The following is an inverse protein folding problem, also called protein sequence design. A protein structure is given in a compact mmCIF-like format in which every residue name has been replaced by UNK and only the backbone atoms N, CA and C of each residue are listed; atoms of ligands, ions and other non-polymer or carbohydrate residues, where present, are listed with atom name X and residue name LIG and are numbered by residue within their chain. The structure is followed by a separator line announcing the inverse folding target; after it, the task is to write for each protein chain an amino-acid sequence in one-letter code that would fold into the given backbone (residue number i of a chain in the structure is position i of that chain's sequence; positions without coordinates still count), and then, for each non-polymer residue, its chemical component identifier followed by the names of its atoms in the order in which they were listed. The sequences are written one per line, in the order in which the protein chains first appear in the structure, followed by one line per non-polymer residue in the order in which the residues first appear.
data_IF_312303099588
#
_entry.id   IF_312303099588
#
_cell.length_a   1.000
_cell.length_b   1.000
_cell.length_c   1.000
_cell.angle_alpha   90.00
_cell.angle_beta   90.00
_cell.angle_gamma   90.00
#
_symmetry.space_group_name_H-M   'P 1'
#
loop_
_entity.id
_entity.type
_entity.pdbx_description
1 polymer ?
#
# COMPACT_ATOMS: atom_id res chain seq x y z
N UNK A 1 0.16 20.80 -3.69
CA UNK A 1 0.80 19.48 -3.39
C UNK A 1 2.45 20.21 -3.05
N UNK A 2 2.50 19.94 -1.46
CA UNK A 2 4.31 20.58 -1.29
C UNK A 2 4.90 19.41 -0.58
N UNK A 3 6.37 19.21 -0.50
CA UNK A 3 6.88 18.18 0.15
C UNK A 3 6.25 17.90 1.43
N UNK A 4 6.17 16.48 1.58
CA UNK A 4 6.16 15.54 3.22
C UNK A 4 7.64 16.04 3.89
N UNK A 5 6.71 16.84 5.32
CA UNK A 5 7.83 17.81 5.89
C UNK A 5 8.76 16.94 6.44
N UNK A 6 8.93 15.50 6.65
CA UNK A 6 9.94 14.95 7.28
C UNK A 6 10.70 14.29 6.02
N UNK A 7 11.43 14.64 5.22
CA UNK A 7 12.04 14.38 4.40
C UNK A 7 13.16 15.45 4.42
N UNK A 8 14.50 14.90 4.44
CA UNK A 8 15.62 15.50 4.34
C UNK A 8 16.15 16.66 3.38
N UNK A 9 16.16 18.18 3.59
CA UNK A 9 16.68 18.45 2.42
C UNK A 9 17.96 19.42 2.22
N UNK A 10 17.88 19.54 1.30
CA UNK A 10 17.40 19.69 -0.27
C UNK A 10 17.02 18.66 -1.01
N UNK A 11 15.45 18.49 -1.71
CA UNK A 11 15.22 17.57 -1.59
C UNK A 11 15.38 16.50 -3.03
N UNK A 12 16.05 17.20 -4.13
CA UNK A 12 16.20 17.31 -5.48
C UNK A 12 17.83 16.06 -5.55
N UNK A 13 18.17 16.32 -3.99
CA UNK A 13 18.92 15.57 -4.30
C UNK A 13 19.33 14.45 -2.91
N UNK A 14 18.40 14.50 -2.32
CA UNK A 14 17.93 13.42 -0.87
C UNK A 14 16.85 12.06 -0.99
N UNK A 15 16.11 12.45 -1.93
CA UNK A 15 14.98 11.92 -1.87
C UNK A 15 14.78 11.15 -3.55
N UNK A 16 14.44 10.08 -3.81
CA UNK A 16 14.20 10.01 -5.19
C UNK A 16 12.88 8.29 -4.86
N UNK A 17 11.88 8.77 -5.28
CA UNK A 17 10.27 8.02 -4.85
C UNK A 17 10.65 6.47 -5.29
N UNK A 18 10.88 6.07 -6.62
CA UNK A 18 11.23 5.20 -7.83
C UNK A 18 11.95 4.25 -6.89
N UNK A 19 12.26 3.15 -6.14
CA UNK A 19 13.42 2.21 -5.34
C UNK A 19 14.00 1.58 -6.41
N UNK A 20 13.12 1.20 -7.25
CA UNK A 20 14.14 -0.12 -8.36
C UNK A 20 14.36 0.76 -9.94
N UNK A 21 15.46 1.10 -9.51
CA UNK A 21 16.14 2.42 -11.41
C UNK A 21 15.82 1.53 -12.29
N UNK A 22 14.99 1.82 -13.27
CA UNK A 22 14.62 0.74 -14.41
C UNK A 22 15.81 1.29 -15.48
N UNK A 23 16.20 2.57 -15.15
CA UNK A 23 17.58 2.89 -16.37
C UNK A 23 18.31 3.57 -15.55
N UNK A 24 19.64 3.43 -16.04
CA UNK A 24 20.66 4.76 -15.61
C UNK A 24 21.04 5.70 -16.74
N UNK A 25 21.64 6.81 -16.30
CA UNK A 25 21.92 7.92 -17.11
C UNK A 25 23.01 7.54 -18.08
N UNK A 26 23.93 6.24 -17.99
CA UNK A 26 24.31 5.84 -19.14
C UNK A 26 23.87 4.59 -20.14
N UNK A 27 22.40 4.81 -20.08
CA UNK A 27 21.85 3.65 -21.12
C UNK A 27 21.58 4.58 -21.99
N UNK A 28 21.19 4.16 -23.23
CA UNK A 28 20.85 4.41 -24.73
C UNK A 28 19.50 5.24 -24.51
N UNK A 29 19.46 5.90 -24.84
CA UNK A 29 18.18 6.72 -24.35
C UNK A 29 16.85 6.71 -25.68
N UNK A 30 17.66 6.11 -26.73
CA UNK A 30 16.49 5.53 -27.69
C UNK A 30 15.98 3.87 -27.70
N UNK A 31 16.33 2.98 -26.88
CA UNK A 31 16.03 1.48 -26.70
C UNK A 31 15.74 2.11 -25.46
N UNK A 32 14.99 0.04 -25.41
CA UNK A 32 14.11 0.12 -23.33
C UNK A 32 15.54 -0.52 -23.34
N UNK A 33 15.79 -0.40 -21.51
CA UNK A 33 16.68 -1.02 -21.05
C UNK A 33 15.88 -2.59 -20.40
N UNK A 34 16.79 -3.74 -20.97
CA UNK A 34 16.07 -5.18 -20.47
C UNK A 34 15.31 -4.89 -19.31
N UNK A 35 15.79 -3.93 -17.62
CA UNK A 35 14.58 -4.00 -16.71
C UNK A 35 13.47 -3.35 -17.35
N UNK A 36 13.20 -2.12 -18.03
CA UNK A 36 12.02 -1.24 -18.33
C UNK A 36 11.62 -2.23 -18.89
N UNK A 37 11.56 -3.30 -19.75
CA UNK A 37 11.05 -4.67 -20.95
C UNK A 37 10.64 -5.12 -19.85
N UNK A 38 11.18 -5.77 -18.53
CA UNK A 38 10.83 -6.99 -18.13
C UNK A 38 9.97 -6.07 -17.05
N UNK A 39 9.55 -4.95 -16.71
CA UNK A 39 8.61 -4.08 -15.88
C UNK A 39 7.72 -4.07 -16.65
N UNK A 40 7.88 -3.28 -17.88
CA UNK A 40 6.35 -3.41 -19.21
C UNK A 40 5.55 -4.76 -18.86
N UNK A 41 6.96 -5.38 -18.96
CA UNK A 41 6.15 -6.79 -19.36
C UNK A 41 5.04 -7.61 -18.34
N UNK A 42 5.57 -7.24 -17.05
CA UNK A 42 4.72 -7.46 -15.46
C UNK A 42 3.14 -6.60 -15.89
N UNK A 43 3.21 -5.64 -16.12
CA UNK A 43 1.51 -5.08 -16.72
C UNK A 43 0.72 -4.87 -17.82
N UNK A 44 1.93 -5.81 -18.99
CA UNK A 44 1.17 -6.06 -19.88
C UNK A 44 0.62 -7.57 -20.44
N UNK A 45 1.34 -8.58 -19.65
CA UNK A 45 1.01 -9.83 -19.47
C UNK A 45 -0.48 -10.10 -19.24
N UNK A 46 -1.17 -10.92 -19.72
CA UNK A 46 -2.36 -11.35 -19.52
C UNK A 46 -2.20 -12.83 -19.29
N UNK A 47 -1.24 -13.37 -19.14
CA UNK A 47 -0.75 -14.85 -19.74
C UNK A 47 -1.49 -15.97 -18.44
N UNK A 48 -1.97 -16.87 -18.89
CA UNK A 48 -2.74 -17.22 -18.23
C UNK A 48 -1.93 -18.52 -17.13
N UNK A 49 -1.10 -18.70 -16.99
CA UNK A 49 0.06 -19.10 -16.50
C UNK A 49 0.46 -18.31 -15.21
N UNK A 50 0.29 -16.96 -15.40
CA UNK A 50 0.48 -16.31 -14.78
C UNK A 50 -0.98 -15.23 -13.96
N UNK A 51 -1.72 -15.86 -13.08
CA UNK A 51 -2.92 -15.89 -12.58
C UNK A 51 -2.25 -14.60 -11.12
N UNK A 52 -1.25 -13.82 -11.25
CA UNK A 52 -1.08 -13.26 -9.79
C UNK A 52 -0.44 -11.59 -9.95
N UNK A 53 -0.75 -11.43 -10.68
CA UNK A 53 -0.53 -9.90 -11.01
C UNK A 53 -2.26 -9.25 -11.81
N UNK A 54 -2.14 -7.90 -11.38
CA UNK A 54 -3.02 -6.88 -11.84
C UNK A 54 -2.88 -6.46 -13.30
N UNK A 55 -2.58 -7.73 -14.03
CA UNK A 55 -2.35 -8.07 -15.22
C UNK A 55 -4.12 -6.52 -15.79
N UNK A 56 -3.32 -6.48 -16.92
CA UNK A 56 -4.42 -5.85 -18.22
C UNK A 56 -5.93 -5.98 -18.36
N UNK A 57 -5.73 -7.64 -18.15
CA UNK A 57 -7.15 -9.00 -17.85
C UNK A 57 -7.69 -8.32 -16.92
N UNK A 58 -7.35 -8.34 -15.52
CA UNK A 58 -7.77 -8.40 -14.48
C UNK A 58 -9.01 -6.87 -14.36
N UNK A 59 -7.83 -5.34 -14.97
CA UNK A 59 -8.27 -4.00 -14.91
C UNK A 59 -9.28 -4.12 -15.97
N UNK A 60 -9.37 -5.21 -16.87
CA UNK A 60 -10.63 -5.07 -18.17
C UNK A 60 -11.57 -5.51 -17.53
N UNK A 61 -11.56 -6.99 -16.77
CA UNK A 61 -12.70 -7.75 -16.12
C UNK A 61 -13.14 -6.59 -15.61
N UNK A 62 -12.60 -6.28 -14.51
CA UNK A 62 -13.43 -5.11 -13.35
C UNK A 62 -14.07 -4.22 -13.80
N UNK A 63 -12.99 -3.44 -15.03
CA UNK A 63 -13.92 -2.17 -15.96
C UNK A 63 -15.21 -3.01 -16.61
N UNK A 64 -14.87 -4.38 -17.28
CA UNK A 64 -15.87 -4.16 -18.50
C UNK A 64 -17.03 -4.42 -17.58
N UNK A 65 -17.15 -4.85 -15.87
CA UNK A 65 -18.33 -5.70 -15.20
C UNK A 65 -18.86 -4.15 -14.35
N UNK A 66 -18.11 -2.94 -14.29
CA UNK A 66 -18.79 -2.18 -13.68
C UNK A 66 -20.16 -1.46 -13.96
N UNK A 67 -21.11 -1.84 -13.98
CA UNK A 67 -22.83 -1.38 -13.88
C UNK A 67 -22.65 -0.05 -14.11
N UNK A 68 -21.99 0.52 -13.21
CA UNK A 68 -22.20 2.43 -12.39
C UNK A 68 -21.59 2.92 -14.20
N UNK A 69 -21.08 2.95 -14.98
CA UNK A 69 -20.74 3.32 -16.21
C UNK A 69 -20.95 2.71 -17.52
N UNK A 70 -22.33 3.50 -18.51
CA UNK A 70 -22.88 3.22 -19.61
C UNK A 70 -22.00 2.72 -20.60
N UNK A 71 -22.02 1.41 -21.28
CA UNK A 71 -21.26 0.65 -22.50
C UNK A 71 -20.09 0.24 -21.42
N UNK A 72 -19.73 -0.02 -20.20
CA UNK A 72 -18.58 -0.34 -19.55
C UNK A 72 -17.81 -1.74 -20.42
N UNK A 73 -18.50 -2.63 -20.78
CA UNK A 73 -17.55 -3.45 -21.97
C UNK A 73 -16.83 -3.01 -22.93
N UNK A 74 -17.53 -2.02 -23.58
CA UNK A 74 -17.01 -1.03 -25.02
C UNK A 74 -15.82 -0.20 -24.35
N UNK A 75 -16.17 0.09 -23.24
CA UNK A 75 -14.76 1.39 -22.83
C UNK A 75 -13.84 0.69 -22.05
N UNK A 76 -13.93 -0.47 -21.68
CA UNK A 76 -12.60 -1.48 -20.84
C UNK A 76 -12.19 -1.84 -22.07
N UNK A 77 -12.54 -2.08 -23.36
CA UNK A 77 -11.96 -2.83 -24.41
C UNK A 77 -11.34 -1.79 -24.79
N UNK A 78 -11.61 -0.61 -25.17
CA UNK A 78 -11.00 0.80 -25.58
C UNK A 78 -9.90 0.89 -24.69
N UNK A 79 -9.94 0.84 -23.56
CA UNK A 79 -8.61 0.84 -22.44
C UNK A 79 -7.68 -0.13 -22.23
N UNK A 80 -8.00 -1.13 -22.65
CA UNK A 80 -7.06 -2.15 -22.60
C UNK A 80 -6.56 -2.21 -23.99
N UNK A 81 -7.52 -1.96 -25.33
CA UNK A 81 -6.21 -1.48 -26.55
C UNK A 81 -5.44 -0.34 -26.14
N UNK A 82 -5.46 1.22 -25.62
CA UNK A 82 -4.91 1.94 -25.34
C UNK A 82 -3.58 1.76 -24.43
N UNK A 83 -4.02 1.33 -23.33
CA UNK A 83 -3.06 1.01 -22.57
C UNK A 83 -1.96 0.23 -22.81
N UNK A 84 -2.15 -1.42 -23.58
CA UNK A 84 -1.79 -1.80 -24.21
C UNK A 84 -0.68 -1.48 -24.92
N UNK A 85 -1.27 -0.51 -26.37
CA UNK A 85 -0.39 0.79 -26.79
C UNK A 85 0.30 1.04 -26.43
N UNK A 86 0.17 2.11 -25.40
CA UNK A 86 1.42 2.94 -24.47
C UNK A 86 2.37 2.33 -23.88
N UNK A 87 2.10 0.66 -23.87
CA UNK A 87 3.04 -0.17 -23.63
C UNK A 87 4.19 -0.42 -24.11
N UNK A 88 3.53 -0.84 -25.66
CA UNK A 88 4.07 -1.17 -26.83
C UNK A 88 5.17 0.08 -27.22
N UNK A 89 4.35 1.14 -27.05
CA UNK A 89 5.48 2.60 -27.53
C UNK A 89 6.53 2.65 -26.70
N UNK A 90 6.49 2.33 -25.60
CA UNK A 90 7.89 2.24 -24.58
C UNK A 90 8.38 1.47 -24.76
N UNK A 91 8.46 0.55 -25.19
CA UNK A 91 9.38 -0.83 -25.70
C UNK A 91 10.38 -0.20 -26.73
N UNK A 92 9.40 0.55 -27.46
CA UNK A 92 10.23 0.94 -28.86
C UNK A 92 10.86 2.22 -29.26
N UNK A 93 10.24 3.45 -28.02
CA UNK A 93 10.88 4.48 -28.08
C UNK A 93 10.38 5.17 -26.36
N UNK A 94 11.26 4.63 -25.44
CA UNK A 94 10.99 5.05 -23.67
C UNK A 94 10.87 6.59 -23.94
N UNK A 95 11.06 7.43 -24.23
CA UNK A 95 11.04 8.99 -24.44
C UNK A 95 9.49 8.77 -24.78
N UNK A 96 8.41 7.80 -25.26
CA UNK A 96 6.92 8.05 -25.44
C UNK A 96 6.03 8.55 -24.65
N UNK A 97 4.94 8.30 -24.65
CA UNK A 97 4.01 8.92 -23.40
C UNK A 97 4.71 9.44 -22.07
N UNK A 98 5.54 10.52 -22.22
CA UNK A 98 6.37 10.92 -21.11
C UNK A 98 7.09 10.37 -20.36
N UNK A 99 7.85 9.63 -20.85
CA UNK A 99 8.69 8.32 -20.35
C UNK A 99 10.08 9.16 -20.41
N UNK A 100 11.23 8.37 -20.10
CA UNK A 100 11.47 6.93 -19.89
C UNK A 100 10.70 6.27 -18.30
N UNK A 101 9.63 4.84 -18.55
CA UNK A 101 8.56 5.01 -17.69
C UNK A 101 9.20 4.55 -16.68
N UNK A 102 8.63 4.73 -15.21
CA UNK A 102 8.71 4.35 -14.09
C UNK A 102 7.92 3.53 -13.59
N UNK A 103 7.55 3.29 -11.62
CA UNK A 103 6.81 2.53 -11.45
C UNK A 103 5.62 3.43 -11.29
N UNK A 104 5.81 5.10 -11.01
CA UNK A 104 4.77 6.45 -10.97
C UNK A 104 4.19 6.74 -12.38
N UNK A 105 4.58 6.67 -13.29
CA UNK A 105 4.75 7.39 -14.71
C UNK A 105 3.41 6.12 -14.98
N UNK A 106 3.79 5.07 -15.22
CA UNK A 106 3.23 3.93 -15.68
C UNK A 106 1.97 3.49 -14.26
N UNK A 107 1.57 4.12 -13.59
CA UNK A 107 0.43 4.03 -12.68
C UNK A 107 -1.03 4.93 -13.35
N UNK A 108 0.16 6.22 -13.33
CA UNK A 108 -0.08 7.54 -13.49
C UNK A 108 -0.95 7.02 -15.08
N UNK A 109 -0.66 6.40 -15.90
CA UNK A 109 -1.26 6.85 -17.59
C UNK A 109 -2.41 5.73 -17.45
N UNK A 110 -2.07 4.74 -16.24
CA UNK A 110 -2.85 3.70 -16.15
C UNK A 110 -4.24 4.39 -15.90
N UNK A 111 -4.19 5.05 -14.73
CA UNK A 111 -5.45 5.54 -14.02
C UNK A 111 -5.96 6.83 -14.88
N UNK A 112 -4.84 7.50 -15.06
CA UNK A 112 -5.43 8.37 -16.04
C UNK A 112 -6.32 8.10 -17.57
N UNK A 113 -5.96 6.59 -17.94
CA UNK A 113 -6.98 6.38 -19.26
C UNK A 113 -8.02 5.87 -18.45
N UNK A 114 -8.40 5.24 -17.14
CA UNK A 114 -9.57 4.53 -16.87
C UNK A 114 -10.51 5.62 -16.57
N UNK A 115 -10.46 6.85 -16.30
CA UNK A 115 -10.70 7.96 -15.64
C UNK A 115 -11.42 8.78 -16.40
N UNK A 116 -10.51 8.72 -18.11
CA UNK A 116 -10.35 9.29 -19.52
C UNK A 116 -11.81 8.59 -19.82
N UNK A 117 -11.63 7.29 -19.61
CA UNK A 117 -12.93 6.84 -20.55
C UNK A 117 -14.33 6.90 -19.37
N UNK A 118 -14.25 7.20 -18.21
CA UNK A 118 -15.28 7.59 -17.51
C UNK A 118 -15.20 6.91 -16.53
N UNK A 119 -14.22 5.24 -16.13
CA UNK A 119 -13.96 4.84 -14.96
C UNK A 119 -14.29 5.92 -14.03
N UNK A 120 -14.64 5.66 -12.63
CA UNK A 120 -13.98 6.10 -11.15
C UNK A 120 -13.24 5.62 -10.43
N UNK A 121 -14.34 4.46 -10.19
CA UNK A 121 -13.77 3.23 -9.21
C UNK A 121 -14.21 1.94 -9.46
N UNK A 122 -13.72 1.49 -10.63
CA UNK A 122 -13.78 0.04 -11.03
C UNK A 122 -13.85 -1.39 -9.79
N UNK A 123 -13.24 -1.32 -8.41
CA UNK A 123 -12.54 -1.81 -7.55
C UNK A 123 -14.11 -1.50 -6.04
N UNK A 124 -14.98 -0.49 -6.81
CA UNK A 124 -15.52 -0.10 -5.57
C UNK A 124 -16.79 -1.42 -4.80
N UNK A 125 -17.48 -2.05 -5.90
CA UNK A 125 -18.33 -2.85 -5.27
C UNK A 125 -17.56 -4.09 -4.21
N UNK A 126 -16.36 -4.59 -4.97
CA UNK A 126 -15.51 -5.50 -4.13
C UNK A 126 -14.37 -5.29 -2.55
N UNK A 127 -14.17 -3.56 -2.36
CA UNK A 127 -13.78 -2.68 -1.45
C UNK A 127 -15.19 -3.08 -0.85
N UNK A 128 -16.16 -2.42 -0.90
CA UNK A 128 -17.62 -2.20 -0.24
C UNK A 128 -17.46 -3.87 0.38
N UNK A 129 -17.47 -4.90 -0.24
CA UNK A 129 -17.66 -5.85 -0.11
C UNK A 129 -17.04 -6.71 1.30
N UNK A 130 -15.51 -6.64 0.56
CA UNK A 130 -14.68 -7.03 1.96
C UNK A 130 -14.30 -5.66 2.81
N UNK A 131 -14.85 -4.75 2.82
CA UNK A 131 -15.37 -3.88 3.96
C UNK A 131 -16.31 -4.22 4.85
N UNK A 132 -17.45 -4.69 4.91
CA UNK A 132 -18.44 -5.48 5.34
C UNK A 132 -17.74 -7.03 5.66
N UNK A 133 -17.40 -7.50 5.46
CA UNK A 133 -16.53 -9.15 5.87
C UNK A 133 -15.36 -8.54 7.50
N UNK A 134 -14.51 -7.56 6.75
CA UNK A 134 -13.43 -6.76 7.80
C UNK A 134 -14.20 -6.61 8.75
N UNK A 135 -15.10 -5.80 8.95
CA UNK A 135 -15.65 -5.46 10.04
C UNK A 135 -16.13 -5.98 11.21
N UNK A 136 -16.94 -6.88 9.96
CA UNK A 136 -17.52 -8.02 11.32
C UNK A 136 -16.68 -8.99 12.14
N UNK A 137 -15.37 -9.39 11.53
CA UNK A 137 -14.40 -9.42 12.54
C UNK A 137 -13.48 -8.98 13.27
N UNK A 138 -13.16 -7.50 13.18
CA UNK A 138 -12.57 -6.81 14.08
C UNK A 138 -12.52 -6.81 15.47
N UNK A 139 -13.90 -7.26 16.36
CA UNK A 139 -13.88 -7.29 17.14
C UNK A 139 -13.18 -8.53 18.09
N UNK A 140 -13.13 -9.50 17.26
CA UNK A 140 -12.36 -10.74 17.57
C UNK A 140 -10.93 -10.76 17.26
N UNK A 141 -10.67 -10.14 16.44
CA UNK A 141 -9.16 -10.01 16.15
C UNK A 141 -8.60 -8.93 16.74
N UNK A 142 -8.85 -7.92 17.52
CA UNK A 142 -8.43 -6.89 18.30
C UNK A 142 -8.63 -7.76 19.76
N UNK A 143 -9.26 -8.75 20.07
CA UNK A 143 -9.52 -9.11 21.37
C UNK A 143 -8.50 -10.39 21.42
N UNK A 144 -7.97 -10.71 20.54
CA UNK A 144 -7.36 -11.84 20.33
C UNK A 144 -5.63 -11.28 20.65
N UNK A 145 -5.69 -10.14 20.05
CA UNK A 145 -4.38 -9.26 20.52
C UNK A 145 -4.35 -8.42 21.94
N UNK A 146 -5.38 -8.38 22.49
CA UNK A 146 -5.56 -7.78 23.59
C UNK A 146 -5.38 -9.27 24.66
N UNK A 147 -5.22 -9.84 24.41
CA UNK A 147 -5.39 -11.46 25.49
C UNK A 147 -3.64 -11.60 25.38
N UNK A 148 -3.04 -11.24 24.41
CA UNK A 148 -1.34 -11.19 24.39
C UNK A 148 -0.69 -10.61 25.87
N UNK A 149 -0.29 -10.98 27.04
CA UNK A 149 -0.09 -10.24 27.62
C UNK A 149 1.25 -9.59 27.82
N UNK A 150 2.58 -10.15 27.40
CA UNK A 150 3.41 -9.61 27.01
C UNK A 150 3.88 -8.69 25.88
N UNK A 151 4.03 -7.24 25.88
CA UNK A 151 3.56 -5.98 25.19
C UNK A 151 4.57 -6.33 23.77
N UNK A 152 5.83 -7.42 23.60
CA UNK A 152 6.70 -7.48 22.39
C UNK A 152 5.88 -9.07 21.53
N UNK A 153 5.34 -9.50 22.44
CA UNK A 153 4.52 -10.41 21.37
C UNK A 153 3.46 -9.73 20.88
N UNK A 154 2.84 -9.18 21.76
CA UNK A 154 1.24 -8.33 21.21
C UNK A 154 1.90 -7.43 20.23
N UNK A 155 2.93 -7.06 20.11
CA UNK A 155 3.72 -6.03 19.40
C UNK A 155 4.15 -6.97 17.91
N UNK A 156 4.53 -8.20 17.79
CA UNK A 156 4.58 -9.24 17.07
C UNK A 156 3.29 -9.97 16.25
N UNK A 157 2.52 -9.94 16.96
CA UNK A 157 1.12 -10.34 16.68
C UNK A 157 0.57 -9.39 15.46
N UNK A 158 0.15 -7.77 16.40
CA UNK A 158 -0.15 -7.37 15.29
C UNK A 158 0.14 -6.66 14.00
N UNK A 159 2.20 -6.96 13.77
CA UNK A 159 2.87 -6.81 13.27
C UNK A 159 2.35 -7.78 11.31
N UNK A 160 2.90 -9.14 12.24
CA UNK A 160 1.85 -10.27 11.83
C UNK A 160 0.47 -10.39 10.69
N UNK A 161 -0.43 -9.28 11.37
CA UNK A 161 -1.96 -9.03 11.00
C UNK A 161 -1.62 -8.04 9.92
N UNK A 162 -0.80 -7.18 9.98
CA UNK A 162 -0.34 -6.13 8.88
C UNK A 162 0.18 -7.07 8.00
N UNK A 163 0.88 -8.01 8.05
CA UNK A 163 1.26 -8.58 6.79
C UNK A 163 -0.14 -10.06 6.20
N UNK A 164 -0.44 -10.35 7.03
CA UNK A 164 -1.35 -11.07 6.85
C UNK A 164 -2.45 -10.21 5.98
N UNK A 165 -3.07 -9.08 6.11
CA UNK A 165 -3.93 -7.82 5.88
C UNK A 165 -3.45 -7.50 4.33
N UNK A 166 -2.53 -7.19 3.84
CA UNK A 166 -1.94 -6.75 2.92
C UNK A 166 -1.65 -8.33 2.22
N UNK A 167 -1.95 -9.02 2.53
CA UNK A 167 -1.89 -10.40 1.51
C UNK A 167 -3.14 -10.50 0.62
N UNK A 168 -4.28 -9.78 1.15
CA UNK A 168 -5.86 -9.78 0.60
C UNK A 168 -5.62 -8.12 -0.48
N UNK A 169 -4.39 -8.42 -1.03
CA UNK A 169 -4.33 -7.76 -2.61
C UNK A 169 -5.55 -8.81 -3.23
N UNK A 170 -6.76 -7.90 -4.31
CA UNK A 170 -7.25 -7.93 -4.69
C UNK A 170 -6.98 -8.20 -5.87
N UNK A 171 -5.93 -7.79 -6.22
CA UNK A 171 -4.91 -7.85 -7.39
C UNK A 171 -3.92 -8.57 -7.31
N UNK A 172 -4.13 -9.46 -6.81
CA UNK A 172 -3.29 -10.86 -6.91
C UNK A 172 -4.26 -12.24 -6.44
N UNK A 173 -5.00 -12.94 -8.42
CA UNK A 173 -5.89 -13.35 -8.41
C UNK A 173 -5.73 -14.79 -6.91
N UNK A 174 -4.94 -15.14 -7.15
CA UNK A 174 -4.25 -16.56 -6.21
C UNK A 174 -4.90 -16.68 -4.55
N UNK A 175 -5.10 -15.39 -4.10
CA UNK A 175 -5.29 -15.82 -2.49
C UNK A 175 -7.33 -15.37 -2.37
N UNK A 176 -7.61 -14.88 -3.40
CA UNK A 176 -9.14 -14.49 -3.26
C UNK A 176 -9.81 -16.29 -3.63
N UNK A 177 -9.01 -17.18 -3.76
CA UNK A 177 -9.80 -18.11 -4.28
C UNK A 177 -9.78 -19.01 -2.86
N UNK A 178 -9.01 -18.92 -2.05
CA UNK A 178 -8.45 -19.60 -0.76
C UNK A 178 -9.36 -18.79 0.32
N UNK A 179 -10.45 -17.89 0.74
CA UNK A 179 -11.14 -17.50 1.28
C UNK A 179 -12.53 -17.80 1.04
N UNK A 180 -13.22 -18.79 1.62
CA UNK A 180 -14.49 -18.78 1.75
C UNK A 180 -14.94 -18.28 3.79
N UNK A 181 -15.64 -17.06 3.24
CA UNK A 181 -16.75 -16.85 4.33
C UNK A 181 -16.57 -17.09 5.53
N UNK A 182 -15.88 -17.33 6.43
CA UNK A 182 -15.57 -17.66 8.03
C UNK A 182 -14.48 -17.09 8.85
N UNK A 183 -13.87 -16.23 8.35
CA UNK A 183 -12.97 -15.42 9.68
C UNK A 183 -11.54 -16.50 10.14
N UNK A 184 -12.14 -17.48 10.24
CA UNK A 184 -10.85 -18.86 10.62
C UNK A 184 -9.65 -18.48 10.22
N UNK A 185 -10.01 -18.11 8.42
CA UNK A 185 -8.89 -18.01 7.52
C UNK A 185 -7.95 -16.28 7.32
N UNK A 186 -8.22 -15.46 7.77
CA UNK A 186 -7.55 -14.39 8.29
C UNK A 186 -6.40 -14.72 9.45
N UNK A 187 -7.30 -15.16 10.70
CA UNK A 187 -6.08 -15.79 12.04
C UNK A 187 -5.29 -16.72 11.24
N UNK A 188 -5.53 -17.64 10.20
CA UNK A 188 -5.05 -18.68 9.76
C UNK A 188 -3.73 -18.06 9.21
N UNK A 189 -3.86 -17.09 8.35
CA UNK A 189 -3.04 -16.35 7.18
C UNK A 189 -1.77 -15.60 7.91
N UNK A 190 -2.47 -15.08 9.56
CA UNK A 190 -1.24 -14.30 10.21
C UNK A 190 -0.41 -15.97 10.91
N UNK A 191 -0.75 -17.09 10.77
CA UNK A 191 0.14 -18.32 11.00
C UNK A 191 0.85 -18.71 10.41
N UNK A 192 0.37 -18.66 8.50
CA UNK A 192 1.23 -19.17 7.84
C UNK A 192 1.77 -18.19 7.02
N UNK A 193 2.42 -17.33 7.31
CA UNK A 193 3.37 -16.22 7.40
C UNK A 193 4.49 -16.73 6.92
N UNK A 194 5.51 -16.70 5.83
CA UNK A 194 6.89 -16.89 6.09
C UNK A 194 7.34 -16.73 7.07
N UNK A 195 8.46 -17.77 7.42
CA UNK A 195 9.04 -17.94 8.80
C UNK A 195 10.14 -16.96 8.67
N UNK A 196 10.50 -15.89 9.83
CA UNK A 196 11.39 -15.19 10.00
C UNK A 196 13.08 -16.48 9.59
N UNK A 197 14.01 -15.82 9.36
CA UNK A 197 14.60 -13.97 8.72
C UNK A 197 13.66 -14.05 7.42
N UNK A 198 13.20 -12.66 7.50
CA UNK A 198 12.24 -12.20 6.45
C UNK A 198 13.12 -11.15 5.34
N UNK A 199 13.47 -11.17 4.06
CA UNK A 199 13.77 -10.27 3.03
C UNK A 199 14.79 -8.92 3.90
N UNK A 200 14.00 -8.38 4.44
CA UNK A 200 14.15 -7.19 5.27
C UNK A 200 13.46 -7.65 7.13
N UNK A 201 14.37 -7.89 7.42
CA UNK A 201 13.88 -8.17 9.60
C UNK A 201 14.16 -7.01 10.46
N UNK A 202 13.70 -5.89 10.34
CA UNK A 202 14.01 -5.38 11.52
C UNK A 202 13.16 -5.19 12.58
N UNK A 203 12.32 -6.35 13.08
CA UNK A 203 11.39 -6.43 14.25
C UNK A 203 11.57 -6.26 15.61
N UNK A 204 13.04 -6.83 15.96
CA UNK A 204 13.68 -6.76 17.02
C UNK A 204 14.20 -5.50 17.25
N UNK A 205 14.68 -5.26 16.37
CA UNK A 205 15.12 -3.20 16.94
C UNK A 205 13.89 -2.82 16.97
N UNK A 206 13.18 -2.19 16.05
CA UNK A 206 11.96 -1.62 16.46
C UNK A 206 10.79 -2.13 17.83
N UNK A 207 11.18 -3.26 17.91
CA UNK A 207 10.11 -4.14 19.75
C UNK A 207 11.22 -3.55 20.49
N UNK A 208 12.73 -3.43 20.43
CA UNK A 208 13.66 -2.84 21.69
C UNK A 208 13.36 -1.26 21.92
N UNK A 209 12.33 -1.12 20.73
CA UNK A 209 12.30 0.78 20.69
C UNK A 209 11.19 0.71 21.16
N UNK A 210 10.48 -0.10 21.09
CA UNK A 210 8.37 -0.06 21.09
C UNK A 210 8.20 -0.01 22.36
N UNK A 211 9.06 -0.86 23.07
CA UNK A 211 9.05 -1.24 24.62
C UNK A 211 9.32 -0.14 25.80
N UNK A 212 10.39 0.15 25.11
CA UNK A 212 11.29 1.41 26.20
C UNK A 212 11.06 2.86 25.84
N UNK A 213 10.55 3.20 24.75
CA UNK A 213 9.72 4.27 24.61
C UNK A 213 8.78 4.81 23.78
N UNK A 214 7.90 4.92 24.02
CA UNK A 214 6.77 5.15 22.93
C UNK A 214 6.86 6.40 21.88
N UNK A 215 6.44 6.17 20.63
CA UNK A 215 6.74 7.46 20.34
C UNK A 215 5.55 8.41 20.76
N UNK A 216 5.51 9.65 19.83
CA UNK A 216 4.41 11.02 20.50
C UNK A 216 3.47 10.68 19.40
N UNK A 217 4.14 10.86 18.18
CA UNK A 217 3.13 10.78 16.59
C UNK A 217 3.46 10.51 15.45
N UNK A 218 2.63 9.17 15.22
CA UNK A 218 3.18 8.08 14.32
C UNK A 218 2.07 8.72 12.85
N UNK A 219 2.55 9.15 11.78
CA UNK A 219 2.02 8.83 10.28
C UNK A 219 2.06 7.53 9.19
N UNK A 220 0.71 6.97 9.53
CA UNK A 220 0.45 5.82 8.56
C UNK A 220 0.25 6.17 7.39
N UNK A 221 0.99 5.86 5.99
CA UNK A 221 0.64 5.79 4.98
C UNK A 221 0.01 4.14 4.27
N UNK A 222 -1.54 4.36 4.49
CA UNK A 222 -1.91 3.07 4.55
C UNK A 222 -2.22 2.55 2.83
N UNK A 223 -2.79 1.71 2.81
CA UNK A 223 -2.45 0.97 1.77
C UNK A 223 -3.86 -0.05 1.16
N UNK A 224 -4.57 -1.36 1.30
CA UNK A 224 -5.51 -1.39 0.89
C UNK A 224 -7.05 -1.35 1.68
N UNK A 225 -8.00 -1.22 1.21
CA UNK A 225 -9.69 -1.69 1.73
C UNK A 225 -9.47 -2.98 1.97
N UNK A 226 -10.44 -3.46 3.27
CA UNK A 226 -10.86 -4.81 3.25
C UNK A 226 -10.03 -4.87 4.79
N UNK A 227 -9.76 -6.49 4.86
CA UNK A 227 -8.62 -6.95 6.05
C UNK A 227 -7.50 -6.22 6.03
N UNK A 228 -6.78 -5.77 5.11
CA UNK A 228 -5.66 -4.91 5.30
C UNK A 228 -5.76 -3.51 6.36
N UNK A 229 -6.29 -2.65 6.14
CA UNK A 229 -6.77 -1.32 7.02
C UNK A 229 -7.38 -1.63 8.14
N UNK A 230 -8.66 -2.76 7.70
CA UNK A 230 -9.43 -2.83 8.88
C UNK A 230 -9.09 -3.75 10.01
N UNK A 231 -8.35 -5.07 9.42
CA UNK A 231 -7.86 -6.33 10.76
C UNK A 231 -5.94 -5.96 10.51
N UNK A 232 -5.65 -5.18 10.07
CA UNK A 232 -4.02 -5.22 10.03
C UNK A 232 -3.57 -3.86 10.65
N UNK A 233 -4.14 -2.82 10.03
CA UNK A 233 -3.67 -1.37 10.23
C UNK A 233 -4.28 -0.55 11.50
N UNK A 234 -5.71 -0.78 11.83
CA UNK A 234 -6.69 -0.37 12.56
C UNK A 234 -5.93 -0.82 13.90
N UNK A 235 -6.03 -2.40 14.01
CA UNK A 235 -5.77 -2.82 15.66
C UNK A 235 -4.43 -2.46 16.19
N UNK A 236 -3.75 -2.56 14.99
CA UNK A 236 -2.00 -1.92 15.54
C UNK A 236 -2.11 -0.10 15.84
N UNK A 237 -2.56 0.08 14.79
CA UNK A 237 -3.00 1.98 15.02
C UNK A 237 -3.75 2.21 16.53
N UNK A 238 -4.62 1.62 16.97
CA UNK A 238 -5.49 1.47 18.25
C UNK A 238 -4.13 0.90 19.69
N UNK A 239 -3.61 0.21 18.94
CA UNK A 239 -2.23 -0.11 19.97
C UNK A 239 -1.27 1.14 20.18
N UNK A 240 -0.93 1.77 19.33
CA UNK A 240 -0.30 3.25 18.77
C UNK A 240 -0.93 4.14 20.02
N UNK A 241 -2.71 3.59 19.81
CA UNK A 241 -3.58 4.85 20.66
C UNK A 241 -3.34 4.66 22.39
N UNK A 242 -3.73 3.21 22.86
CA UNK A 242 -3.11 2.55 24.07
C UNK A 242 -2.38 2.88 24.56
N UNK A 243 -1.15 2.72 24.00
CA UNK A 243 0.22 3.39 24.21
C UNK A 243 0.23 4.87 24.38
N UNK A 244 -0.52 5.67 24.62
CA UNK A 244 -0.75 7.06 24.28
C UNK A 244 0.11 8.09 23.13
N UNK A 245 0.26 7.51 22.03
CA UNK A 245 0.61 7.96 21.07
C UNK A 245 -0.44 8.70 20.14
N UNK A 246 -0.08 10.03 19.00
CA UNK A 246 -0.90 10.54 18.12
C UNK A 246 -1.26 9.86 17.26
N UNK A 247 -1.67 9.47 16.37
CA UNK A 247 -2.19 8.28 14.97
C UNK A 247 -2.69 9.30 13.92
N UNK A 248 -1.85 9.85 12.92
CA UNK A 248 -2.36 9.91 11.66
C UNK A 248 -2.49 8.73 10.80
N UNK A 249 -3.97 8.65 10.24
CA UNK A 249 -3.63 7.76 8.75
C UNK A 249 -4.07 8.65 7.80
N UNK A 250 -2.63 8.18 7.05
CA UNK A 250 -3.11 9.07 5.48
C UNK A 250 -3.28 8.46 4.34
N UNK A 251 -4.47 8.12 3.88
CA UNK A 251 -4.74 7.36 2.76
C UNK A 251 -5.25 8.43 1.23
N UNK A 252 -5.14 7.69 0.21
CA UNK A 252 -5.38 8.48 -0.87
C UNK A 252 -6.72 9.50 -1.16
N UNK A 253 -6.62 10.50 -1.79
CA UNK A 253 -7.30 11.38 -2.65
C UNK A 253 -8.52 10.27 -3.21
N UNK A 254 -8.20 9.68 -4.40
CA UNK A 254 -9.00 8.88 -5.31
C UNK A 254 -8.79 7.98 -5.61
N UNK A 255 -9.45 6.93 -5.77
CA UNK A 255 -9.19 5.65 -6.38
C UNK A 255 -8.33 5.35 -6.84
N UNK A 256 -7.69 4.46 -6.30
CA UNK A 256 -6.30 3.75 -7.78
C UNK A 256 -6.62 2.17 -7.18
N UNK A 257 -6.80 1.17 -7.81
CA UNK A 257 -6.68 -0.14 -7.12
C UNK A 257 -7.62 -0.02 -6.39
N UNK A 258 -7.76 -1.22 -5.45
CA UNK A 258 -8.57 -1.34 -4.24
C UNK A 258 -7.82 -0.78 -2.71
N UNK A 259 -7.09 0.37 -3.07
CA UNK A 259 -6.43 0.86 -2.06
C UNK A 259 -7.42 1.87 -1.54
N UNK A 260 -8.09 2.01 0.17
CA UNK A 260 -8.74 2.35 0.29
C UNK A 260 -8.55 3.89 0.52
N UNK A 261 -9.51 4.74 0.18
CA UNK A 261 -9.60 6.51 0.32
C UNK A 261 -9.69 7.06 1.57
N UNK A 262 -9.38 8.53 1.44
CA UNK A 262 -10.31 8.98 2.78
C UNK A 262 -11.18 8.89 3.13
N UNK A 263 -11.89 9.34 1.94
CA UNK A 263 -13.36 9.19 2.62
C UNK A 263 -13.87 7.92 3.12
N UNK A 264 -13.84 6.98 2.11
CA UNK A 264 -14.06 5.44 2.82
C UNK A 264 -13.10 5.08 4.29
N UNK A 265 -11.84 5.23 4.35
CA UNK A 265 -11.53 5.64 5.77
C UNK A 265 -12.14 6.27 6.48
N UNK A 266 -12.54 7.28 6.38
CA UNK A 266 -13.53 8.18 7.28
C UNK A 266 -15.10 7.45 7.65
N UNK A 267 -15.19 6.73 6.87
CA UNK A 267 -16.44 6.48 6.50
C UNK A 267 -16.76 4.59 7.38
N UNK A 268 -15.58 3.74 7.35
CA UNK A 268 -15.00 2.45 7.87
C UNK A 268 -15.00 2.76 9.61
N UNK A 269 -13.82 4.00 9.87
CA UNK A 269 -13.84 4.58 11.54
C UNK A 269 -14.63 4.59 11.69
N UNK A 270 -15.85 5.60 11.44
CA UNK A 270 -17.04 6.02 11.71
C UNK A 270 -18.32 4.63 12.41
N UNK A 271 -17.93 3.92 11.49
CA UNK A 271 -19.08 2.46 11.53
C UNK A 271 -17.99 1.33 12.73
N UNK A 272 -16.98 1.48 13.09
CA UNK A 272 -16.11 0.93 13.66
C UNK A 272 -16.10 1.29 15.13
N UNK A 273 -16.28 3.08 15.57
CA UNK A 273 -16.43 3.69 16.58
C UNK A 273 -17.48 3.44 17.48
N UNK A 274 -17.02 3.36 18.89
CA UNK A 274 -18.74 3.24 19.66
C UNK A 274 -18.22 4.65 20.06
N UNK A 275 -18.47 5.63 20.03
CA UNK A 275 -18.62 7.15 20.66
C UNK A 275 -17.66 7.74 20.09
N UNK A 276 -16.70 8.08 20.93
CA UNK A 276 -15.27 8.39 20.81
C UNK A 276 -14.13 7.39 20.94
N UNK A 277 -14.27 5.86 20.26
CA UNK A 277 -13.34 4.81 21.22
C UNK A 277 -13.81 3.77 20.07
N UNK A 278 -12.15 3.07 19.96
CA UNK A 278 -12.41 1.97 19.02
C UNK A 278 -12.28 0.66 19.92
N UNK A 279 -13.45 0.30 20.25
CA UNK A 279 -13.27 -1.25 20.94
C UNK A 279 -12.34 -0.41 22.59
N UNK A 280 -13.07 0.19 23.35
CA UNK A 280 -12.31 0.71 24.78
C UNK A 280 -10.92 1.41 24.22
N UNK A 281 -10.42 1.85 23.62
CA UNK A 281 -9.51 2.87 23.21
C UNK A 281 -9.69 4.46 22.88
N UNK A 282 -9.86 5.41 23.57
CA UNK A 282 -10.38 6.67 22.92
C UNK A 282 -9.60 6.91 21.74
N UNK A 283 -9.50 7.77 20.58
CA UNK A 283 -10.07 8.27 19.44
C UNK A 283 -9.49 9.69 19.32
N UNK A 284 -9.52 10.43 19.85
CA UNK A 284 -9.33 11.35 20.33
C UNK A 284 -8.01 12.02 19.78
N UNK A 285 -7.11 11.49 20.07
CA UNK A 285 -5.70 11.39 18.84
C UNK A 285 -5.41 10.22 17.81
N UNK A 286 -6.78 10.26 17.13
CA UNK A 286 -6.89 9.30 15.54
C UNK A 286 -7.19 10.50 15.22
N UNK A 287 -6.37 10.59 13.65
CA UNK A 287 -6.94 11.71 12.48
C UNK A 287 -6.57 10.73 11.70
N UNK A 288 -7.45 11.04 10.63
CA UNK A 288 -7.43 10.94 8.84
C UNK A 288 -7.00 11.74 8.65
N UNK A 289 -6.36 11.44 7.25
CA UNK A 289 -5.59 12.65 6.76
C UNK A 289 -5.63 12.52 5.37
N UNK A 290 -6.42 12.99 4.17
CA UNK A 290 -5.88 13.00 2.53
C UNK A 290 -4.67 13.39 1.92
N UNK A 291 -4.04 12.30 1.75
CA UNK A 291 -2.38 12.48 1.43
C UNK A 291 -2.67 13.48 -0.04
N UNK A 292 -3.46 13.44 -0.84
CA UNK A 292 -3.43 13.91 -1.92
C UNK A 292 -2.93 13.56 -3.17
N UNK A 293 -2.97 11.80 -2.71
CA UNK A 293 -2.68 11.06 -3.72
C UNK A 293 -3.38 10.01 -4.38
N UNK A 294 -3.38 9.70 -5.96
CA UNK A 294 -4.31 9.05 -6.58
C UNK A 294 -3.48 7.67 -7.33
N UNK A 295 -2.58 7.19 -6.67
CA UNK A 295 -1.71 6.00 -7.09
C UNK A 295 -2.01 4.69 -6.39
N UNK A 296 -1.45 3.65 -6.60
CA UNK A 296 -0.73 3.07 -5.57
C UNK A 296 1.02 2.89 -5.11
N UNK A 297 1.11 3.92 -5.77
CA UNK A 297 2.54 4.13 -5.39
C UNK A 297 2.55 5.33 -4.69
N UNK A 298 3.18 6.15 -3.86
CA UNK A 298 3.73 7.49 -3.60
C UNK A 298 4.95 7.92 -3.74
N UNK A 299 4.67 9.51 -4.30
CA UNK A 299 5.94 10.49 -4.26
C UNK A 299 5.91 11.32 -3.36
N UNK A 300 6.30 11.04 -2.22
CA UNK A 300 6.39 12.21 -1.21
C UNK A 300 7.01 13.22 -0.93
N UNK A 301 7.35 13.83 -2.36
CA UNK A 301 7.88 15.08 -2.60
C UNK A 301 6.43 15.86 -3.17
N UNK A 302 5.64 15.03 -3.01
CA UNK A 302 4.34 15.70 -3.66
C UNK A 302 3.23 15.34 -2.43
N UNK A 303 2.86 15.49 -1.75
CA UNK A 303 2.09 15.31 -0.83
C UNK A 303 0.73 16.44 -0.72
N UNK A 304 -0.27 16.27 0.15
CA UNK A 304 -1.41 17.83 0.27
C UNK A 304 -1.30 18.28 1.50
N UNK A 305 -1.15 19.66 0.93
CA UNK A 305 -1.14 20.36 2.58
C UNK A 305 -1.59 20.14 3.71
N UNK A 306 -3.08 19.37 4.07
CA UNK A 306 -3.46 18.39 5.32
C UNK A 306 -2.44 18.36 5.71
N UNK A 307 -1.92 16.76 4.63
CA UNK A 307 -0.97 15.52 5.15
C UNK A 307 0.22 16.61 6.17
N UNK A 308 0.98 17.36 5.14
CA UNK A 308 2.19 17.82 5.54
C UNK A 308 1.76 18.79 6.79
N UNK A 309 1.06 19.71 7.03
CA UNK A 309 0.44 20.06 8.03
C UNK A 309 0.45 19.22 9.46
N UNK A 310 -0.41 18.15 9.71
CA UNK A 310 -0.42 17.15 10.44
C UNK A 310 0.61 16.26 10.38
N UNK A 311 1.54 16.32 9.60
CA UNK A 311 2.33 15.47 10.06
C UNK A 311 4.34 16.20 10.10
N UNK A 312 3.89 17.25 10.50
CA UNK A 312 5.15 18.41 10.70
C UNK A 312 5.81 17.82 12.00
N UNK A 313 5.31 17.25 13.38
CA UNK A 313 5.90 17.24 13.82
C UNK A 313 5.99 15.73 14.53
N UNK A 314 5.44 14.99 13.17
CA UNK A 314 5.66 12.97 13.70
C UNK A 314 7.13 12.68 13.92
N UNK A 315 7.44 11.94 15.19
CA UNK A 315 8.46 11.05 15.24
C UNK A 315 8.48 9.75 14.62
N UNK A 316 7.17 9.45 14.01
CA UNK A 316 7.41 7.87 13.60
C UNK A 316 7.08 8.11 11.94
N UNK A 317 7.21 7.61 10.92
CA UNK A 317 6.93 7.59 9.68
C UNK A 317 6.50 6.40 9.13
N UNK A 318 5.25 5.52 8.90
CA UNK A 318 5.01 4.78 8.91
C UNK A 318 4.48 4.35 7.01
N UNK A 319 5.25 3.59 6.06
CA UNK A 319 4.98 3.33 4.81
C UNK A 319 4.23 1.72 4.59
N UNK A 320 3.10 2.10 4.55
CA UNK A 320 2.37 0.19 4.40
C UNK A 320 2.37 0.03 2.81
N UNK A 321 2.37 -1.22 2.87
CA UNK A 321 2.48 -2.31 1.55
C UNK A 321 3.60 -2.30 0.48
N UNK A 322 3.40 -3.27 -0.98
CA UNK A 322 4.22 -2.79 -1.64
C UNK A 322 4.69 -1.57 -2.79
N UNK A 323 3.33 -1.42 -2.73
CA UNK A 323 3.82 -0.10 -4.15
C UNK A 323 4.26 1.24 -3.11
N UNK A 324 3.83 1.67 -1.48
CA UNK A 324 4.02 3.08 -1.01
C UNK A 324 5.71 2.71 -0.28
N UNK A 325 5.33 1.74 0.06
CA UNK A 325 6.97 1.17 0.82
C UNK A 325 7.66 0.58 0.17
N UNK A 326 7.61 -0.42 -0.56
CA UNK A 326 9.11 -1.61 -1.63
C UNK A 326 9.21 -0.81 -2.92
N UNK A 327 8.14 -0.57 -3.72
CA UNK A 327 8.28 0.21 -5.19
C UNK A 327 9.26 1.34 -5.51
N UNK A 328 8.25 2.10 -3.93
CA UNK A 328 8.50 3.20 -3.92
C UNK A 328 8.80 3.41 -2.42
N UNK A 329 9.90 4.31 -2.06
CA UNK A 329 9.96 4.97 -0.40
C UNK A 329 10.70 3.98 0.64
N UNK A 330 11.68 2.38 -0.52
CA UNK A 330 11.87 1.84 0.51
C UNK A 330 13.23 2.17 1.63
N UNK A 331 14.43 2.89 0.65
CA UNK A 331 15.25 3.72 0.87
C UNK A 331 15.00 5.04 0.84
N UNK A 332 13.88 5.66 1.19
CA UNK A 332 13.68 6.59 1.88
C UNK A 332 14.05 7.29 2.93
N UNK A 333 15.32 8.20 2.83
CA UNK A 333 15.16 8.82 4.34
C UNK A 333 14.68 9.80 4.99
N UNK A 334 14.41 10.43 6.52
CA UNK A 334 13.42 10.40 7.22
C UNK A 334 14.05 11.54 8.17
N UNK A 335 14.26 12.69 8.89
CA UNK A 335 14.03 13.35 9.67
C UNK A 335 13.68 13.12 11.44
N UNK A 336 13.04 11.93 11.03
CA UNK A 336 12.89 10.97 12.31
C UNK A 336 12.78 9.56 11.78
N UNK A 337 12.00 8.76 13.10
CA UNK A 337 12.17 7.56 12.90
C UNK A 337 11.17 6.90 11.99
N UNK A 338 11.46 6.06 10.88
CA UNK A 338 10.85 5.29 9.91
C UNK A 338 10.43 4.38 9.79
N UNK A 339 9.47 3.34 9.38
CA UNK A 339 8.90 1.75 9.22
C UNK A 339 8.42 1.62 7.62
N UNK A 340 9.14 0.67 6.78
CA UNK A 340 8.53 0.55 5.97
C UNK A 340 8.02 -1.02 6.22
N UNK A 341 6.81 -1.08 5.65
CA UNK A 341 6.11 -2.74 5.89
C UNK A 341 5.34 -3.10 4.61
N UNK A 342 5.73 -4.24 4.37
CA UNK A 342 4.89 -4.49 3.26
C UNK A 342 5.27 -6.32 2.76
N UNK A 343 4.39 -6.68 2.13
CA UNK A 343 4.35 -8.05 1.09
C UNK A 343 5.13 -7.90 0.28
N UNK A 344 6.18 -9.03 -0.43
CA UNK A 344 6.61 -8.69 -1.49
C UNK A 344 5.59 -9.90 -2.53
N UNK A 345 4.36 -9.13 -3.03
CA UNK A 345 3.79 -9.60 -4.77
C UNK A 345 3.79 -9.76 -5.65
N UNK A 346 5.41 -8.87 -6.03
CA UNK A 346 5.79 -9.45 -7.62
C UNK A 346 7.12 -10.18 -7.71
N UNK A 347 7.34 -11.08 -8.78
CA UNK A 347 8.29 -11.62 -8.69
C UNK A 347 9.84 -10.69 -8.96
N UNK A 348 9.53 -10.17 -9.39
CA UNK A 348 10.77 -8.75 -10.04
C UNK A 348 10.81 -8.16 -8.49
N UNK A 349 10.33 -7.93 -7.86
CA UNK A 349 10.58 -6.70 -6.31
C UNK A 349 11.11 -8.12 -5.96
N UNK A 350 10.77 -9.20 -5.68
CA UNK A 350 11.17 -10.60 -4.82
C UNK A 350 13.17 -10.56 -5.58
N UNK A 351 12.96 -10.19 -6.78
CA UNK A 351 14.14 -10.80 -7.85
C UNK A 351 15.54 -9.33 -7.12
N UNK A 352 14.83 -8.56 -7.25
CA UNK A 352 15.53 -6.98 -6.47
C UNK A 352 15.88 -7.31 -4.97
N UNK A 353 15.31 -7.56 -4.28
CA UNK A 353 15.52 -7.57 -3.21
C UNK A 353 16.20 -9.13 -2.54
N UNK A 354 16.36 -9.76 -3.52
CA UNK A 354 17.09 -11.14 -3.20
C UNK A 354 16.09 -12.42 -2.11
N UNK A 355 14.90 -12.12 -1.96
CA UNK A 355 14.03 -12.60 -1.61
C UNK A 355 13.07 -13.34 -1.78
N UNK A 356 12.25 -13.84 -1.38
CA UNK A 356 11.06 -14.55 -2.49
C UNK A 356 9.58 -13.98 -2.44
N UNK A 357 9.20 -14.66 -3.53
CA UNK A 357 7.13 -14.12 -3.83
C UNK A 357 6.87 -14.38 -1.88
N UNK A 358 5.75 -13.50 -2.34
CA UNK A 358 5.29 -13.36 -0.55
C UNK A 358 6.16 -13.39 0.90
N UNK A 359 7.67 -12.80 0.48
CA UNK A 359 8.48 -12.43 1.42
C UNK A 359 8.25 -11.22 2.15
N UNK A 360 8.26 -11.12 3.51
CA UNK A 360 7.83 -9.89 4.25
C UNK A 360 8.83 -8.49 4.06
N UNK A 361 8.99 -7.54 4.36
CA UNK A 361 9.72 -6.07 3.91
C UNK A 361 9.62 -5.85 5.69
N UNK A 362 10.02 -6.01 6.88
CA UNK A 362 9.77 -5.04 7.69
C UNK A 362 11.24 -4.14 7.77
N UNK A 363 11.17 -3.31 7.34
CA UNK A 363 12.29 -2.18 7.35
C UNK A 363 12.33 -1.27 8.34
N UNK A 364 13.11 -1.37 9.33
CA UNK A 364 13.24 -0.08 10.26
C UNK A 364 14.43 0.92 10.58
N UNK A 365 13.98 2.19 10.03
CA UNK A 365 15.48 3.16 10.28
C UNK A 365 15.24 4.59 11.46
N UNK A 366 15.89 4.01 12.71
CA UNK A 366 15.98 4.94 13.41
C UNK A 366 17.01 5.48 13.36
N UNK A 367 16.46 6.92 13.76
CA UNK A 367 17.16 8.17 13.51
C UNK A 367 18.02 8.40 15.06
N UNK A 368 19.30 8.62 15.03
CA UNK A 368 20.13 8.79 16.11
C UNK A 368 19.67 10.28 16.33
N UNK A 369 19.31 10.91 18.19
CA UNK A 369 18.79 11.84 18.36
C UNK A 369 20.04 12.34 18.89
#
# INVERSE_FOLDING_TARGET
MIPFPLLPTPIETNYRACTIPYRFPSDNLKKATPTEISWINVFANSIPSFKFILSLFQLWKRAESDITVPDAPTRAKIFAERYAGILEDWKKDPESNGGPPDGIIRGRVREHLLRELGFRDIFKKVKDEENAKAISLFPEVVSLSDAIEDDGKRLENLVRGIFAGNIFDLGSAQLAEVFSRDGISFLATCQNLVPRPWVIDDLDNFQAKWIKKPWKKAVIFVDNSGADIILGILPFARELLRRGTQVVLAANELPAINDVTYTELTDIVSQLKDGNELIGVDTSKLLIANSGNDLAVIDLSRVSHELAYLSSDADLVILEGMGRGIETNLYAQFKCDSLKIGMVKHVEVAQFLGGRLYDCVFKYNEVQS
#
